data_IF_514444784887
#
_entry.id   IF_514444784887
#
_cell.length_a   1.000
_cell.length_b   1.000
_cell.length_c   1.000
_cell.angle_alpha   90.00
_cell.angle_beta   90.00
_cell.angle_gamma   90.00
#
_symmetry.space_group_name_H-M   'P 1'
#
loop_
_entity.id
_entity.type
_entity.pdbx_description
1 polymer ?
#
# COMPACT_ATOMS: atom_id res chain seq x y z
N UNK A 1 1.35 -33.98 -0.45
CA UNK A 1 1.27 -32.71 -1.34
C UNK A 1 1.33 -32.16 -0.23
N UNK A 2 2.85 -31.52 0.09
CA UNK A 2 2.96 -30.50 1.25
C UNK A 2 2.52 -29.32 0.60
N UNK A 3 1.82 -28.16 1.82
CA UNK A 3 1.22 -26.95 1.72
C UNK A 3 2.22 -25.92 1.13
N UNK A 4 3.17 -26.06 0.09
CA UNK A 4 3.89 -25.02 -0.06
C UNK A 4 2.97 -23.94 -0.29
N UNK A 5 2.71 -22.66 0.53
CA UNK A 5 2.27 -21.68 0.38
C UNK A 5 2.50 -21.59 -1.41
N UNK A 6 1.06 -21.31 -2.22
CA UNK A 6 1.23 -20.77 -3.33
C UNK A 6 1.29 -19.47 -3.44
N UNK A 7 2.36 -19.45 -4.05
CA UNK A 7 3.55 -18.27 -4.28
C UNK A 7 3.33 -18.56 -5.82
N UNK A 8 2.50 -17.39 -6.29
CA UNK A 8 2.22 -17.37 -7.94
C UNK A 8 3.70 -17.07 -8.95
N UNK A 9 4.57 -16.52 -7.84
CA UNK A 9 6.07 -15.82 -8.38
C UNK A 9 6.82 -17.51 -8.70
N UNK A 10 6.92 -17.99 -7.32
CA UNK A 10 7.60 -19.78 -6.82
C UNK A 10 6.94 -20.70 -8.11
N UNK A 11 5.82 -20.59 -8.57
CA UNK A 11 5.11 -21.62 -9.52
C UNK A 11 5.62 -21.15 -10.93
N UNK A 12 5.24 -19.75 -11.48
CA UNK A 12 5.41 -19.17 -12.45
C UNK A 12 7.36 -19.75 -12.45
N UNK A 13 8.32 -19.58 -11.95
CA UNK A 13 9.24 -19.74 -11.98
C UNK A 13 9.85 -21.08 -12.08
N UNK A 14 9.08 -22.01 -11.49
CA UNK A 14 9.26 -23.51 -11.53
C UNK A 14 8.88 -23.74 -13.42
N UNK A 15 7.59 -23.53 -13.55
CA UNK A 15 6.89 -23.42 -14.95
C UNK A 15 7.66 -23.84 -15.82
N UNK A 16 8.81 -22.45 -15.73
CA UNK A 16 9.71 -21.86 -16.63
C UNK A 16 10.91 -22.75 -17.07
N UNK A 17 11.57 -23.25 -15.58
CA UNK A 17 12.41 -24.11 -15.37
C UNK A 17 12.04 -25.50 -16.03
N UNK A 18 10.66 -26.08 -15.75
CA UNK A 18 10.92 -27.21 -16.32
C UNK A 18 10.22 -26.97 -17.73
N UNK A 19 9.40 -26.20 -18.31
CA UNK A 19 9.12 -25.89 -19.76
C UNK A 19 9.96 -24.54 -20.30
N UNK A 20 11.13 -24.73 -20.55
CA UNK A 20 12.02 -23.35 -21.29
C UNK A 20 10.98 -22.97 -22.46
N UNK A 21 10.35 -23.89 -23.13
CA UNK A 21 9.94 -23.05 -24.08
C UNK A 21 8.20 -22.63 -23.86
N UNK A 22 7.77 -22.16 -23.10
CA UNK A 22 6.72 -21.35 -22.38
C UNK A 22 7.04 -19.69 -22.17
N UNK A 23 6.14 -19.54 -22.67
CA UNK A 23 6.34 -17.67 -22.07
C UNK A 23 5.03 -17.47 -21.13
N UNK A 24 5.52 -16.58 -20.03
CA UNK A 24 5.00 -16.45 -18.77
C UNK A 24 4.40 -14.96 -19.02
N UNK A 25 3.42 -14.74 -18.88
CA UNK A 25 2.50 -12.88 -18.86
C UNK A 25 1.31 -12.78 -17.67
N UNK A 26 1.93 -11.50 -17.00
CA UNK A 26 1.07 -11.21 -15.99
C UNK A 26 0.40 -10.25 -16.04
N UNK A 27 -0.44 -10.30 -15.58
CA UNK A 27 -1.81 -9.66 -15.47
C UNK A 27 -2.48 -9.06 -14.41
N UNK A 28 -2.45 -7.95 -14.10
CA UNK A 28 -2.98 -7.61 -12.45
C UNK A 28 -3.97 -6.64 -12.67
N UNK A 29 -5.38 -7.25 -11.85
CA UNK A 29 -6.71 -7.55 -12.45
C UNK A 29 -7.25 -7.08 -11.57
N UNK A 30 -6.85 -5.85 -10.92
CA UNK A 30 -7.04 -5.27 -9.74
C UNK A 30 -8.06 -3.47 -10.35
N UNK A 31 -7.69 -3.29 -11.35
CA UNK A 31 -7.87 -2.08 -11.46
C UNK A 31 -8.10 -1.75 -13.46
N UNK A 32 -8.95 -1.93 -14.09
CA UNK A 32 -9.41 -1.42 -15.15
C UNK A 32 -7.96 -0.62 -16.11
N UNK A 33 -7.40 0.44 -15.49
CA UNK A 33 -6.27 0.46 -16.44
C UNK A 33 -4.81 0.06 -16.19
N UNK A 34 -4.48 -0.65 -15.02
CA UNK A 34 -3.54 -1.51 -14.95
C UNK A 34 -3.63 -2.78 -15.77
N UNK A 35 -5.34 -3.06 -16.31
CA UNK A 35 -5.37 -4.29 -16.50
C UNK A 35 -5.26 -3.97 -18.04
N UNK A 36 -5.35 -2.94 -18.75
CA UNK A 36 -5.49 -2.56 -20.05
C UNK A 36 -3.99 -2.40 -20.09
N UNK A 37 -3.43 -1.51 -19.21
CA UNK A 37 -1.52 -1.36 -19.37
C UNK A 37 -0.66 -2.48 -19.69
N UNK A 38 -1.04 -3.45 -18.71
CA UNK A 38 -0.41 -4.70 -18.76
C UNK A 38 -0.79 -5.51 -20.43
N UNK A 39 -1.87 -5.50 -20.83
CA UNK A 39 -2.34 -5.98 -21.85
C UNK A 39 -1.71 -5.22 -23.30
N UNK A 40 -1.32 -3.89 -22.93
CA UNK A 40 -0.61 -2.99 -24.22
C UNK A 40 1.27 -3.16 -23.50
N UNK A 41 1.64 -3.60 -22.80
CA UNK A 41 2.83 -4.30 -22.90
C UNK A 41 2.86 -5.82 -22.91
N UNK A 42 2.02 -6.66 -23.00
CA UNK A 42 1.61 -7.98 -23.47
C UNK A 42 2.02 -7.82 -25.52
N UNK A 43 0.93 -6.59 -25.61
CA UNK A 43 1.13 -6.32 -27.29
C UNK A 43 2.26 -6.02 -27.80
N UNK A 44 2.86 -5.02 -27.29
CA UNK A 44 4.20 -4.42 -27.64
C UNK A 44 5.17 -5.68 -27.89
N UNK A 45 5.69 -6.51 -26.02
CA UNK A 45 6.55 -7.37 -26.29
C UNK A 45 6.70 -8.61 -27.41
N UNK A 46 5.54 -8.83 -27.68
CA UNK A 46 5.06 -9.90 -28.83
C UNK A 46 4.87 -9.49 -30.38
N UNK A 47 5.00 -8.13 -30.64
CA UNK A 47 5.30 -7.44 -31.59
C UNK A 47 3.66 -7.80 -31.96
N UNK A 48 2.76 -7.99 -31.62
CA UNK A 48 1.18 -8.33 -31.84
C UNK A 48 0.56 -7.10 -33.28
N UNK A 49 0.52 -7.67 -34.68
CA UNK A 49 -0.02 -7.44 -35.45
C UNK A 49 -1.60 -5.97 -35.16
N UNK A 50 -1.22 -4.94 -35.08
CA UNK A 50 -2.42 -3.77 -34.71
C UNK A 50 -2.24 -2.98 -33.89
N UNK A 51 -0.99 -3.26 -32.96
CA UNK A 51 -0.76 -2.76 -31.79
C UNK A 51 -0.48 -0.99 -31.90
N UNK A 52 0.05 -0.63 -33.20
CA UNK A 52 0.48 0.45 -33.06
C UNK A 52 -0.80 1.52 -33.96
N UNK A 53 -2.01 0.82 -34.06
CA UNK A 53 -3.37 1.39 -34.39
C UNK A 53 -3.99 2.05 -33.24
N UNK A 54 -3.79 3.30 -33.14
CA UNK A 54 -4.62 4.18 -32.46
C UNK A 54 -6.18 3.68 -32.20
N UNK A 55 -6.79 3.45 -33.47
CA UNK A 55 -8.23 3.09 -33.23
C UNK A 55 -8.55 1.58 -32.92
N UNK A 56 -7.38 0.58 -32.63
CA UNK A 56 -7.90 -0.94 -32.32
C UNK A 56 -7.96 -1.15 -30.98
N UNK A 57 -8.84 -1.84 -30.43
CA UNK A 57 -8.77 -2.37 -29.16
C UNK A 57 -8.05 -3.32 -28.32
N UNK A 58 -7.11 -2.71 -27.92
CA UNK A 58 -5.46 -3.29 -27.63
C UNK A 58 -6.12 -5.00 -26.85
N UNK A 59 -6.99 -4.99 -26.08
CA UNK A 59 -7.27 -6.07 -24.82
C UNK A 59 -7.97 -7.17 -26.07
N UNK A 60 -8.74 -6.42 -27.53
CA UNK A 60 -9.68 -7.63 -28.82
C UNK A 60 -8.63 -8.17 -29.42
N UNK A 61 -7.20 -7.72 -29.52
CA UNK A 61 -6.00 -7.63 -30.48
C UNK A 61 -5.31 -9.43 -29.47
N UNK A 62 -5.23 -8.84 -28.10
CA UNK A 62 -4.27 -9.47 -27.34
C UNK A 62 -4.88 -10.95 -27.00
N UNK A 63 -6.04 -11.07 -26.95
CA UNK A 63 -7.22 -11.80 -26.33
C UNK A 63 -7.11 -13.00 -28.10
N UNK A 64 -7.12 -12.20 -29.13
CA UNK A 64 -7.42 -12.63 -30.04
C UNK A 64 -6.10 -13.10 -30.85
N UNK A 65 -4.54 -12.86 -29.94
CA UNK A 65 -3.49 -13.04 -30.55
C UNK A 65 -2.98 -15.16 -29.34
N UNK A 66 -3.52 -14.35 -28.26
CA UNK A 66 -3.79 -15.98 -27.29
C UNK A 66 -4.18 -16.94 -27.84
N UNK A 67 -5.66 -16.79 -28.35
CA UNK A 67 -6.35 -17.64 -29.35
C UNK A 67 -6.04 -18.87 -30.36
N UNK A 68 -4.92 -17.65 -31.15
CA UNK A 68 -4.54 -18.54 -32.23
C UNK A 68 -3.49 -19.75 -31.80
N UNK A 69 -3.63 -21.37 -32.79
CA UNK A 69 -3.23 -22.49 -32.73
C UNK A 69 -1.45 -22.40 -33.15
N UNK A 70 -1.39 -20.74 -33.55
CA UNK A 70 -0.06 -20.81 -33.78
C UNK A 70 1.33 -20.51 -32.83
N UNK A 71 0.32 -19.73 -31.49
CA UNK A 71 1.18 -19.13 -30.39
C UNK A 71 1.99 -20.66 -29.74
N UNK A 72 3.16 -20.04 -29.55
CA UNK A 72 3.72 -20.80 -28.63
C UNK A 72 3.28 -21.32 -27.12
N UNK A 73 3.22 -22.43 -26.41
CA UNK A 73 2.38 -22.99 -25.25
C UNK A 73 3.03 -21.27 -24.36
N UNK A 74 1.85 -21.00 -23.65
CA UNK A 74 1.73 -19.60 -23.07
C UNK A 74 0.85 -20.01 -21.27
N UNK A 75 1.84 -19.31 -20.65
CA UNK A 75 0.94 -19.32 -19.34
C UNK A 75 0.73 -17.53 -18.72
N UNK A 76 -0.68 -17.79 -18.55
CA UNK A 76 -1.30 -16.10 -17.99
C UNK A 76 -1.41 -16.34 -16.63
N UNK A 77 -0.94 -15.39 -16.04
CA UNK A 77 -0.95 -14.88 -14.53
C UNK A 77 -2.35 -13.95 -14.44
N UNK A 78 -3.73 -13.90 -14.16
CA UNK A 78 -4.60 -13.29 -13.71
C UNK A 78 -4.46 -12.93 -12.44
N UNK A 79 -3.73 -11.54 -11.67
CA UNK A 79 -2.95 -11.42 -10.58
C UNK A 79 -4.07 -10.59 -9.52
N UNK A 80 -4.36 -10.64 -8.53
CA UNK A 80 -5.75 -9.89 -7.79
C UNK A 80 -6.90 -9.53 -8.50
N UNK A 81 -7.58 -10.86 -9.22
CA UNK A 81 -9.24 -10.24 -9.50
C UNK A 81 -9.80 -10.62 -8.95
N UNK A 82 -10.22 -9.22 -7.60
CA UNK A 82 -11.20 -9.52 -6.17
C UNK A 82 -12.61 -8.57 -6.79
N UNK A 83 -12.67 -7.95 -7.67
CA UNK A 83 -13.73 -6.74 -8.45
C UNK A 83 -14.53 -6.84 -8.61
N UNK A 84 -15.94 -7.59 -8.74
CA UNK A 84 -16.75 -8.26 -9.59
C UNK A 84 -17.12 -7.22 -10.88
N UNK A 85 -17.54 -6.21 -10.44
CA UNK A 85 -18.15 -4.95 -10.72
C UNK A 85 -17.53 -4.53 -12.10
N UNK A 86 -15.70 -4.65 -12.22
CA UNK A 86 -14.88 -4.42 -13.16
C UNK A 86 -14.70 -5.46 -13.93
N UNK A 87 -14.87 -6.99 -13.49
CA UNK A 87 -14.76 -8.22 -14.40
C UNK A 87 -15.98 -8.07 -15.11
N UNK A 88 -17.12 -8.48 -14.32
CA UNK A 88 -18.41 -8.62 -15.17
C UNK A 88 -19.61 -8.04 -15.42
N UNK A 89 -19.29 -6.31 -15.09
CA UNK A 89 -20.25 -5.56 -15.23
C UNK A 89 -22.02 -5.29 -14.32
N UNK A 90 -21.83 -6.11 -13.12
CA UNK A 90 -22.98 -6.53 -12.61
C UNK A 90 -23.69 -5.23 -12.59
N UNK A 91 -23.11 -4.04 -12.25
CA UNK A 91 -24.34 -2.96 -12.09
C UNK A 91 -24.38 -1.49 -13.11
N UNK A 92 -24.56 -1.93 -14.12
CA UNK A 92 -24.75 -0.92 -15.07
C UNK A 92 -25.11 0.63 -14.81
N UNK A 93 -25.85 0.72 -13.57
CA UNK A 93 -26.46 1.70 -13.12
C UNK A 93 -25.95 2.53 -12.12
N UNK A 94 -24.86 2.43 -11.48
CA UNK A 94 -24.60 3.41 -10.89
C UNK A 94 -23.50 4.67 -10.87
N UNK A 95 -24.42 5.32 -12.08
CA UNK A 95 -23.82 6.77 -12.88
C UNK A 95 -24.08 8.00 -12.31
N UNK A 96 -23.90 7.80 -10.67
CA UNK A 96 -24.13 9.07 -9.72
C UNK A 96 -23.01 10.08 -9.87
N UNK A 97 -21.46 9.63 -10.50
CA UNK A 97 -20.46 10.52 -11.00
C UNK A 97 -20.91 11.55 -12.68
N UNK A 98 -21.40 13.06 -11.89
CA UNK A 98 -22.12 13.70 -13.54
C UNK A 98 -20.67 13.98 -14.50
N UNK A 99 -19.48 13.38 -14.45
CA UNK A 99 -18.69 14.12 -15.24
C UNK A 99 -18.54 12.81 -16.06
N UNK A 100 -19.63 11.81 -16.35
CA UNK A 100 -19.04 10.42 -17.05
C UNK A 100 -19.78 10.50 -18.89
N UNK A 101 -20.11 11.77 -18.61
CA UNK A 101 -21.05 11.84 -20.21
C UNK A 101 -20.20 11.66 -21.46
N UNK A 102 -18.97 12.24 -21.07
CA UNK A 102 -17.62 12.09 -22.29
C UNK A 102 -17.08 11.63 -22.57
N UNK A 103 -17.31 10.34 -21.94
CA UNK A 103 -16.29 9.24 -22.08
C UNK A 103 -17.36 7.87 -22.97
N UNK A 104 -18.71 8.25 -23.55
CA UNK A 104 -18.92 6.79 -23.86
C UNK A 104 -18.67 6.28 -24.88
N UNK A 105 -17.31 5.87 -25.21
CA UNK A 105 -17.18 4.98 -26.65
C UNK A 105 -16.22 3.66 -26.22
N UNK A 106 -15.97 3.72 -24.81
CA UNK A 106 -15.03 2.48 -24.37
C UNK A 106 -15.84 1.48 -23.38
N UNK A 107 -15.98 0.32 -23.84
CA UNK A 107 -16.54 -1.28 -23.11
C UNK A 107 -15.90 -1.64 -21.82
N UNK A 108 -15.90 -0.37 -21.25
CA UNK A 108 -14.86 -0.20 -20.23
C UNK A 108 -15.57 -1.52 -18.52
N UNK A 109 -16.85 -2.06 -18.61
CA UNK A 109 -17.32 -2.68 -17.70
C UNK A 109 -17.09 -4.48 -17.41
N UNK A 110 -16.26 -4.89 -18.26
CA UNK A 110 -16.34 -6.34 -18.49
C UNK A 110 -15.22 -6.92 -18.80
N UNK A 111 -14.30 -7.03 -18.33
CA UNK A 111 -12.92 -7.39 -18.52
C UNK A 111 -12.70 -9.27 -18.80
N UNK A 112 -13.82 -9.64 -17.51
CA UNK A 112 -14.05 -10.97 -17.90
C UNK A 112 -13.67 -11.43 -19.49
N UNK A 113 -14.67 -11.19 -20.21
CA UNK A 113 -14.71 -11.06 -21.66
C UNK A 113 -13.42 -11.09 -22.55
N UNK A 114 -12.28 -10.14 -22.18
CA UNK A 114 -11.06 -10.45 -23.07
C UNK A 114 -10.29 -11.32 -22.14
N UNK A 115 -10.45 -12.29 -21.13
CA UNK A 115 -9.64 -13.56 -20.91
C UNK A 115 -9.80 -14.57 -21.54
N UNK A 116 -8.38 -14.88 -22.23
CA UNK A 116 -8.88 -16.18 -23.47
C UNK A 116 -9.36 -17.15 -23.02
N UNK A 117 -10.18 -18.37 -23.65
CA UNK A 117 -11.23 -19.00 -23.09
C UNK A 117 -10.38 -20.85 -24.25
N UNK A 118 -9.32 -19.93 -25.04
CA UNK A 118 -9.17 -21.81 -25.46
C UNK A 118 -7.96 -21.57 -26.20
N UNK A 119 -6.94 -22.05 -26.53
CA UNK A 119 -5.55 -22.06 -26.81
C UNK A 119 -4.40 -22.81 -26.62
N UNK A 120 -3.32 -22.59 -26.79
CA UNK A 120 -2.06 -23.49 -26.32
C UNK A 120 -1.50 -23.23 -25.41
N UNK A 121 -2.48 -22.81 -24.09
CA UNK A 121 -1.99 -22.67 -22.54
C UNK A 121 -2.62 -22.52 -21.94
N UNK A 122 -2.47 -22.12 -20.52
CA UNK A 122 -3.27 -21.93 -19.17
C UNK A 122 -3.20 -20.93 -18.49
N UNK A 123 -4.39 -20.77 -17.40
CA UNK A 123 -4.35 -19.34 -16.91
C UNK A 123 -4.39 -19.81 -15.40
N UNK A 124 -3.62 -18.44 -14.55
CA UNK A 124 -3.87 -19.12 -13.00
C UNK A 124 -4.47 -17.41 -12.58
N UNK A 125 -5.28 -17.50 -12.18
CA UNK A 125 -6.17 -16.90 -11.39
C UNK A 125 -5.78 -16.79 -10.19
N UNK A 126 -5.54 -15.23 -9.26
CA UNK A 126 -5.44 -15.33 -8.26
C UNK A 126 -6.50 -14.44 -7.45
N UNK A 127 -7.27 -14.37 -6.56
CA UNK A 127 -8.59 -13.84 -6.02
C UNK A 127 -8.85 -13.87 -4.51
N UNK A 128 -9.04 -12.79 -4.05
CA UNK A 128 -10.10 -12.96 -2.38
C UNK A 128 -11.60 -12.93 -2.52
N UNK A 129 -11.89 -13.17 -3.77
CA UNK A 129 -13.21 -13.62 -4.17
C UNK A 129 -13.54 -14.54 -4.60
N UNK A 130 -14.24 -15.17 -3.90
CA UNK A 130 -14.82 -16.62 -4.16
C UNK A 130 -15.60 -16.70 -5.21
N UNK A 131 -16.74 -15.69 -5.34
CA UNK A 131 -17.82 -15.07 -6.70
C UNK A 131 -16.83 -14.97 -7.62
N UNK A 132 -15.90 -14.15 -7.71
CA UNK A 132 -15.15 -14.16 -9.14
C UNK A 132 -14.35 -15.38 -9.80
N UNK A 133 -13.81 -16.21 -8.66
CA UNK A 133 -12.99 -17.49 -8.72
C UNK A 133 -14.09 -18.06 -9.36
N UNK A 134 -15.61 -18.37 -8.99
CA UNK A 134 -16.78 -19.51 -9.67
C UNK A 134 -17.00 -19.17 -11.13
N UNK A 135 -16.55 -17.88 -11.28
CA UNK A 135 -17.24 -17.23 -12.27
C UNK A 135 -16.50 -16.86 -13.68
N UNK A 136 -15.00 -17.03 -13.16
CA UNK A 136 -14.16 -16.69 -14.41
C UNK A 136 -14.06 -18.46 -14.87
N UNK A 137 -13.53 -19.24 -13.71
CA UNK A 137 -13.65 -20.79 -14.03
C UNK A 137 -14.86 -22.05 -13.53
N UNK A 138 -15.89 -21.82 -14.54
CA UNK A 138 -16.78 -22.09 -14.31
C UNK A 138 -17.19 -24.12 -13.75
N UNK A 139 -17.18 -24.79 -13.15
CA UNK A 139 -17.38 -26.21 -12.65
C UNK A 139 -15.78 -26.68 -12.88
N UNK A 140 -14.54 -25.54 -12.69
CA UNK A 140 -13.30 -25.97 -12.33
C UNK A 140 -13.20 -25.90 -10.37
N UNK A 141 -12.48 -27.01 -9.84
CA UNK A 141 -12.32 -27.04 -8.80
C UNK A 141 -11.35 -25.69 -8.29
N UNK A 142 -11.82 -25.01 -7.37
CA UNK A 142 -10.90 -23.86 -7.03
C UNK A 142 -10.09 -24.50 -5.74
N UNK A 143 -8.83 -23.76 -5.64
CA UNK A 143 -8.05 -24.29 -4.38
C UNK A 143 -7.55 -23.08 -3.57
N UNK A 144 -8.33 -23.22 -2.43
CA UNK A 144 -8.04 -22.69 -1.10
C UNK A 144 -6.84 -22.37 -0.85
N UNK A 145 -6.12 -21.17 -0.59
CA UNK A 145 -5.16 -21.08 -0.27
C UNK A 145 -5.27 -20.69 1.62
N UNK A 146 -5.02 -21.54 2.13
CA UNK A 146 -5.32 -21.32 3.82
C UNK A 146 -3.50 -20.87 4.54
N UNK A 147 -3.65 -20.21 5.83
CA UNK A 147 -2.56 -19.57 6.36
C UNK A 147 -1.29 -21.16 6.27
N UNK A 148 -0.64 -20.70 6.45
CA UNK A 148 0.76 -21.53 6.45
C UNK A 148 0.76 -22.75 8.04
N UNK A 149 0.96 -24.00 7.54
CA UNK A 149 1.67 -24.93 9.00
C UNK A 149 2.06 -24.04 9.66
N UNK A 150 2.18 -24.89 11.04
CA UNK A 150 2.69 -24.50 11.95
C UNK A 150 4.33 -24.51 11.87
N UNK A 151 4.47 -25.64 11.62
CA UNK A 151 5.93 -25.94 11.09
C UNK A 151 6.52 -25.02 10.34
N UNK A 152 5.70 -24.37 8.66
CA UNK A 152 6.01 -23.40 8.45
C UNK A 152 6.35 -21.97 8.86
N UNK A 153 5.34 -21.87 9.65
CA UNK A 153 5.09 -20.76 10.41
C UNK A 153 6.47 -20.30 11.38
N UNK A 154 7.03 -21.47 11.82
CA UNK A 154 8.19 -21.09 12.91
C UNK A 154 9.26 -21.43 12.21
N UNK A 155 9.18 -22.11 10.49
CA UNK A 155 10.36 -21.95 10.05
C UNK A 155 10.60 -20.55 9.66
N UNK A 156 9.64 -20.13 8.79
CA UNK A 156 9.56 -18.81 8.43
C UNK A 156 10.36 -17.91 9.50
N UNK A 157 9.58 -17.38 10.76
CA UNK A 157 10.40 -17.16 11.57
C UNK A 157 11.33 -16.84 12.33
N UNK A 158 12.46 -18.13 12.01
CA UNK A 158 13.52 -18.45 12.34
C UNK A 158 14.00 -17.65 11.18
N UNK A 159 14.33 -18.33 9.96
CA UNK A 159 14.66 -17.59 8.85
C UNK A 159 14.64 -16.09 8.76
N UNK A 160 13.84 -15.19 8.67
CA UNK A 160 14.10 -13.71 9.38
C UNK A 160 14.61 -13.38 10.56
N UNK A 161 14.63 -14.13 11.72
CA UNK A 161 15.43 -13.88 12.68
C UNK A 161 16.69 -13.54 12.59
N UNK A 162 17.01 -14.75 11.81
CA UNK A 162 18.17 -15.35 11.46
C UNK A 162 18.83 -16.05 12.70
N UNK A 163 17.90 -16.80 13.67
CA UNK A 163 18.41 -17.12 14.37
C UNK A 163 17.67 -18.68 14.81
N UNK A 164 18.51 -19.53 14.13
CA UNK A 164 18.45 -21.08 14.23
C UNK A 164 18.08 -21.18 15.73
N UNK A 165 18.27 -21.02 16.75
CA UNK A 165 18.68 -21.22 18.17
C UNK A 165 17.15 -20.70 18.72
N UNK A 166 15.97 -20.35 18.21
CA UNK A 166 14.95 -19.72 18.98
C UNK A 166 14.26 -21.14 19.39
N UNK A 167 13.59 -20.61 20.54
CA UNK A 167 12.81 -21.56 21.31
C UNK A 167 11.35 -21.88 20.34
N UNK A 168 11.51 -22.81 20.32
CA UNK A 168 10.35 -23.80 19.43
C UNK A 168 8.47 -22.95 19.82
N UNK A 169 8.73 -23.30 20.96
CA UNK A 169 7.75 -23.08 21.84
C UNK A 169 7.11 -21.62 21.72
N UNK A 170 8.12 -20.53 22.08
CA UNK A 170 8.21 -19.11 21.69
C UNK A 170 7.32 -18.66 20.20
N UNK A 171 8.34 -19.57 19.40
CA UNK A 171 8.21 -19.42 18.06
C UNK A 171 6.54 -19.79 17.55
N UNK A 172 5.94 -20.77 18.11
CA UNK A 172 5.07 -21.78 17.86
C UNK A 172 3.58 -20.59 18.59
N UNK A 173 3.90 -20.19 19.82
CA UNK A 173 3.29 -19.08 20.14
C UNK A 173 2.98 -18.18 19.62
N UNK A 174 4.20 -17.02 19.17
CA UNK A 174 4.09 -15.74 18.14
C UNK A 174 3.14 -16.37 16.92
N UNK A 175 3.75 -17.53 16.38
CA UNK A 175 3.19 -18.00 14.86
C UNK A 175 1.65 -18.03 15.10
N UNK A 176 1.21 -18.61 16.44
CA UNK A 176 -0.65 -19.17 16.51
C UNK A 176 -1.37 -17.52 16.98
N UNK A 177 -0.28 -16.65 17.36
CA UNK A 177 -0.95 -15.26 17.84
C UNK A 177 -0.88 -14.29 16.49
N UNK A 178 -0.02 -14.78 15.45
CA UNK A 178 -0.43 -13.95 13.83
C UNK A 178 -0.91 -15.03 12.87
N UNK A 179 -1.97 -15.61 13.79
CA UNK A 179 -2.84 -16.71 12.99
C UNK A 179 -2.08 -17.42 11.49
N UNK A 180 -1.01 -18.07 11.87
CA UNK A 180 -0.02 -18.47 10.77
C UNK A 180 -0.28 -17.46 9.41
N UNK A 181 -0.17 -16.34 9.91
CA UNK A 181 -0.29 -15.73 8.31
C UNK A 181 1.10 -15.10 7.90
N UNK A 182 1.50 -15.69 6.78
CA UNK A 182 2.91 -15.04 6.36
C UNK A 182 3.57 -13.46 6.61
N UNK A 183 2.33 -12.95 6.46
CA UNK A 183 2.32 -11.39 5.71
C UNK A 183 2.69 -10.99 8.05
N UNK A 184 1.64 -11.00 8.26
CA UNK A 184 1.53 -10.85 9.61
C UNK A 184 2.91 -11.16 10.48
N UNK A 185 3.72 -12.68 10.29
CA UNK A 185 5.12 -12.90 10.62
C UNK A 185 5.80 -12.32 10.03
N UNK A 186 6.05 -12.00 8.80
CA UNK A 186 7.29 -11.14 8.17
C UNK A 186 7.52 -9.89 8.70
N UNK A 187 5.86 -8.97 9.10
CA UNK A 187 6.61 -7.89 9.50
C UNK A 187 6.82 -7.86 11.23
N UNK A 188 5.95 -8.71 11.97
CA UNK A 188 6.60 -8.99 13.10
C UNK A 188 7.97 -9.41 13.89
N UNK A 189 8.48 -10.50 12.88
CA UNK A 189 9.88 -10.97 12.97
C UNK A 189 10.58 -9.66 11.87
N UNK A 190 10.47 -9.16 11.09
CA UNK A 190 11.60 -7.70 10.27
C UNK A 190 11.36 -6.71 11.99
N UNK A 191 10.04 -6.58 12.37
CA UNK A 191 10.45 -5.60 13.77
C UNK A 191 10.71 -5.71 14.92
N UNK A 192 10.82 -7.38 15.12
CA UNK A 192 11.78 -7.63 16.15
C UNK A 192 12.94 -7.65 16.05
N UNK A 193 13.78 -7.59 14.73
CA UNK A 193 15.09 -8.03 13.74
C UNK A 193 15.74 -6.34 14.15
N UNK A 194 14.55 -5.34 13.11
CA UNK A 194 15.21 -3.89 13.58
C UNK A 194 15.34 -3.91 15.38
N UNK A 195 14.47 -3.70 15.95
CA UNK A 195 13.94 -3.11 17.37
C UNK A 195 15.30 -4.13 18.20
N UNK A 196 15.65 -5.46 18.01
CA UNK A 196 16.32 -5.88 18.52
C UNK A 196 15.40 -6.89 19.92
N UNK A 197 14.25 -6.91 19.78
CA UNK A 197 13.12 -7.30 20.64
C UNK A 197 13.33 -9.05 20.38
N UNK A 198 13.32 -9.19 21.76
CA UNK A 198 12.63 -10.74 22.33
C UNK A 198 10.85 -10.90 22.08
N UNK A 199 10.65 -12.19 21.42
CA UNK A 199 9.40 -13.18 20.69
C UNK A 199 8.56 -12.62 22.17
N UNK A 200 8.82 -13.09 23.73
CA UNK A 200 8.12 -12.74 24.53
C UNK A 200 7.69 -11.39 25.38
N UNK A 201 8.86 -10.49 24.46
CA UNK A 201 8.49 -8.71 24.89
C UNK A 201 7.32 -8.69 23.80
N UNK A 202 7.50 -8.75 22.56
CA UNK A 202 6.74 -8.45 21.69
C UNK A 202 5.39 -9.17 21.60
N UNK A 203 5.38 -10.33 22.11
CA UNK A 203 3.94 -10.97 22.35
C UNK A 203 2.74 -10.19 24.12
N UNK A 204 4.06 -9.91 24.60
CA UNK A 204 3.11 -8.84 25.59
C UNK A 204 2.90 -7.47 25.09
N UNK A 205 3.12 -7.12 23.85
CA UNK A 205 2.46 -5.37 23.07
C UNK A 205 1.49 -6.04 22.59
N UNK A 206 1.52 -6.97 21.89
CA UNK A 206 0.37 -7.25 20.74
C UNK A 206 -0.83 -7.66 22.21
N UNK A 207 -0.55 -8.84 23.40
CA UNK A 207 -1.58 -9.06 24.32
C UNK A 207 -1.77 -7.63 25.22
N UNK A 208 -1.56 -6.51 25.49
CA UNK A 208 -1.53 -5.36 25.83
C UNK A 208 -2.62 -4.48 24.54
N UNK A 209 -1.98 -4.80 23.49
CA UNK A 209 -2.67 -4.02 22.59
C UNK A 209 -4.20 -4.87 22.08
N UNK A 210 -4.57 -6.06 22.26
CA UNK A 210 -5.86 -6.48 22.08
C UNK A 210 -6.37 -6.43 23.31
N UNK A 211 -6.16 -6.23 24.65
CA UNK A 211 -7.29 -5.19 25.86
C UNK A 211 -7.38 -4.07 25.24
N UNK A 212 -6.35 -3.08 24.74
CA UNK A 212 -7.06 -1.74 24.27
C UNK A 212 -7.92 -1.58 23.25
N UNK A 213 -7.55 -2.77 22.26
CA UNK A 213 -8.12 -2.87 20.74
C UNK A 213 -9.54 -3.87 20.87
N UNK A 214 -9.28 -4.32 21.55
CA UNK A 214 -11.02 -5.01 21.68
C UNK A 214 -12.03 -4.43 22.41
N UNK A 215 -11.54 -3.40 23.14
CA UNK A 215 -12.43 -2.33 23.79
C UNK A 215 -12.74 -1.10 22.53
N UNK A 216 -11.58 -0.73 21.74
CA UNK A 216 -11.78 0.02 20.51
C UNK A 216 -12.09 -0.37 19.29
N UNK A 217 -11.96 -1.76 19.12
CA UNK A 217 -12.52 -2.14 17.50
C UNK A 217 -13.80 -2.80 17.75
N UNK A 218 -14.44 -2.37 18.58
CA UNK A 218 -16.17 -3.41 18.83
C UNK A 218 -16.40 -2.01 18.37
N UNK A 219 -16.22 -0.66 18.10
CA UNK A 219 -17.15 0.29 17.96
C UNK A 219 -17.12 0.72 16.45
N UNK A 220 -16.18 0.80 16.07
CA UNK A 220 -15.39 1.84 14.66
C UNK A 220 -14.80 0.80 13.50
N UNK A 221 -14.67 -0.40 14.08
CA UNK A 221 -14.14 -1.14 12.53
C UNK A 221 -15.05 -2.41 12.43
N UNK A 222 -16.19 -2.51 12.58
CA UNK A 222 -17.45 -3.45 12.05
C UNK A 222 -17.26 -2.97 10.34
N UNK A 223 -17.36 -1.78 10.42
CA UNK A 223 -18.06 -0.60 9.25
C UNK A 223 -16.74 -1.18 8.13
N UNK A 224 -15.64 -1.06 8.22
CA UNK A 224 -14.37 -1.44 7.31
C UNK A 224 -13.80 -2.78 7.62
N UNK A 225 -14.46 -3.28 8.04
CA UNK A 225 -14.02 -4.72 8.68
C UNK A 225 -14.80 -5.80 7.55
N UNK A 226 -16.43 -5.67 7.60
CA UNK A 226 -17.14 -6.59 6.91
C UNK A 226 -16.72 -6.89 5.15
N UNK A 227 -15.91 -5.87 4.41
CA UNK A 227 -15.50 -6.02 3.31
C UNK A 227 -13.80 -5.92 2.56
N UNK A 228 -13.80 -5.43 3.66
CA UNK A 228 -12.13 -5.35 3.33
C UNK A 228 -10.86 -6.87 3.79
N UNK A 229 -11.36 -7.40 4.53
CA UNK A 229 -10.64 -8.75 4.95
C UNK A 229 -9.64 -9.21 5.47
N UNK A 230 -9.59 -7.77 6.17
CA UNK A 230 -7.71 -7.72 6.84
C UNK A 230 -8.03 -8.73 8.22
N UNK A 231 -7.04 -9.14 8.46
CA UNK A 231 -6.84 -10.07 9.72
C UNK A 231 -6.56 -9.57 10.80
N UNK A 232 -7.12 -9.29 12.28
CA UNK A 232 -6.80 -8.85 13.21
C UNK A 232 -5.03 -9.32 13.87
N UNK A 233 -4.64 -10.54 13.10
CA UNK A 233 -2.99 -10.57 13.49
C UNK A 233 -2.25 -9.58 12.70
N UNK A 234 -2.82 -9.36 11.46
CA UNK A 234 -1.87 -8.40 10.50
C UNK A 234 -2.38 -6.83 10.91
N UNK A 235 -3.21 -6.78 11.59
CA UNK A 235 -4.02 -5.19 11.94
C UNK A 235 -2.90 -4.87 13.07
N UNK A 236 -2.57 -6.00 14.01
CA UNK A 236 -2.15 -5.46 15.15
C UNK A 236 -0.85 -5.48 15.32
N UNK A 237 0.07 -6.57 14.51
CA UNK A 237 1.28 -6.13 13.36
C UNK A 237 1.94 -4.71 13.28
N UNK A 238 0.93 -4.64 12.14
CA UNK A 238 1.39 -3.37 11.26
C UNK A 238 1.04 -1.86 12.46
N UNK A 239 0.13 -1.99 13.77
CA UNK A 239 -0.28 -0.94 14.16
C UNK A 239 1.11 -0.46 15.33
N UNK A 240 1.60 -2.13 15.67
CA UNK A 240 2.88 -1.65 16.33
C UNK A 240 4.19 -1.40 15.80
N UNK A 241 4.34 -1.88 14.57
CA UNK A 241 5.63 -1.14 13.55
C UNK A 241 5.73 0.06 13.13
N UNK A 242 4.21 0.44 13.17
CA UNK A 242 3.79 1.50 12.31
C UNK A 242 3.70 3.10 13.54
N UNK A 243 3.68 2.66 15.03
CA UNK A 243 3.50 3.20 16.15
C UNK A 243 5.25 3.70 16.28
N UNK A 244 6.06 2.52 16.24
CA UNK A 244 6.91 2.84 16.35
C UNK A 244 7.86 3.28 15.41
N UNK A 245 7.58 3.30 13.88
CA UNK A 245 7.96 4.12 12.78
C UNK A 245 7.35 5.40 13.18
N UNK A 246 6.46 5.75 13.51
CA UNK A 246 6.27 7.09 13.60
C UNK A 246 7.30 8.02 14.74
N UNK A 247 7.69 7.45 15.53
CA UNK A 247 8.67 7.57 16.66
C UNK A 247 9.70 8.15 16.50
N UNK A 248 10.07 6.58 15.35
CA UNK A 248 11.57 6.73 14.99
C UNK A 248 11.83 7.70 13.67
N UNK A 249 11.16 7.89 12.95
CA UNK A 249 11.02 8.42 11.31
C UNK A 249 9.62 8.88 11.55
N UNK A 250 9.41 10.04 11.26
CA UNK A 250 8.10 10.77 11.05
C UNK A 250 8.19 11.18 9.23
N UNK A 251 8.81 11.22 8.59
CA UNK A 251 8.95 11.28 7.22
C UNK A 251 8.77 10.01 6.48
N UNK A 252 9.59 8.66 6.97
CA UNK A 252 8.71 7.71 6.53
C UNK A 252 7.41 7.06 6.64
N UNK A 253 6.96 7.59 8.22
CA UNK A 253 5.59 7.61 8.49
C UNK A 253 4.91 8.28 7.39
N UNK A 254 5.13 9.34 7.03
CA UNK A 254 4.58 10.24 5.93
C UNK A 254 4.11 10.11 4.86
N UNK A 255 5.38 9.31 4.41
CA UNK A 255 5.59 8.24 3.02
C UNK A 255 4.35 7.46 3.11
N UNK A 256 4.47 6.57 3.58
CA UNK A 256 3.64 5.79 3.95
C UNK A 256 2.12 5.75 3.62
N UNK A 257 1.95 6.59 4.41
CA UNK A 257 0.74 7.46 4.63
C UNK A 257 -0.31 8.14 3.54
N UNK A 258 0.69 8.78 2.70
CA UNK A 258 0.60 9.09 1.30
C UNK A 258 0.68 8.02 0.27
N UNK A 259 1.58 7.16 0.87
CA UNK A 259 1.37 6.01 -0.06
C UNK A 259 0.17 4.98 -0.14
N UNK A 260 -0.39 5.22 0.55
CA UNK A 260 -1.29 4.54 1.33
C UNK A 260 -3.44 5.24 0.40
N UNK A 261 -3.09 6.79 -0.52
CA UNK A 261 -3.49 6.87 -0.50
C UNK A 261 -3.67 6.43 -2.44
N UNK A 262 -2.84 5.55 -2.78
CA UNK A 262 -2.70 5.57 -4.28
C UNK A 262 -2.70 3.80 -4.42
N UNK A 263 -2.63 3.32 -5.70
CA UNK A 263 -2.59 2.03 -6.21
C UNK A 263 -1.27 1.50 -5.56
N UNK A 264 -1.58 0.20 -4.72
CA UNK A 264 -0.91 -0.31 -3.80
C UNK A 264 0.32 -0.85 -4.75
N UNK A 265 0.56 -1.20 -6.26
CA UNK A 265 1.12 -1.41 -7.05
C UNK A 265 2.13 -0.08 -8.08
N UNK A 266 3.56 -0.35 -8.55
CA UNK A 266 4.09 0.34 -9.69
C UNK A 266 4.00 1.80 -8.91
N UNK A 267 4.04 1.81 -7.84
CA UNK A 267 4.58 3.46 -7.44
C UNK A 267 5.85 4.33 -7.94
N UNK A 268 5.20 5.25 -8.73
CA UNK A 268 7.22 5.45 -9.25
C UNK A 268 7.71 6.15 -8.47
N UNK A 269 9.09 6.21 -8.17
CA UNK A 269 9.96 6.56 -6.88
C UNK A 269 10.00 8.14 -7.05
N UNK A 270 9.85 8.37 -8.38
CA UNK A 270 9.94 10.31 -8.83
C UNK A 270 8.62 10.79 -8.08
N UNK A 271 7.73 10.68 -8.14
CA UNK A 271 6.90 11.21 -7.44
C UNK A 271 6.85 11.52 -5.59
N UNK A 272 7.72 10.42 -5.19
CA UNK A 272 8.28 10.89 -3.57
C UNK A 272 9.04 11.83 -3.69
N UNK A 273 9.79 12.40 -4.50
CA UNK A 273 10.86 13.28 -4.94
C UNK A 273 9.95 14.87 -4.62
N UNK A 274 8.89 14.55 -5.61
CA UNK A 274 7.83 15.47 -5.74
C UNK A 274 7.35 16.39 -4.40
N UNK A 275 6.83 14.89 -3.73
CA UNK A 275 6.13 15.24 -2.51
C UNK A 275 7.08 15.77 -1.41
N UNK A 276 8.70 15.11 -1.13
CA UNK A 276 9.84 15.70 -0.37
C UNK A 276 9.77 17.29 -0.55
N UNK A 277 9.93 17.92 -1.77
CA UNK A 277 9.67 19.07 -1.97
C UNK A 277 8.53 19.74 -1.30
N UNK A 278 7.32 19.33 -1.32
CA UNK A 278 6.09 20.01 -0.98
C UNK A 278 6.37 20.13 0.33
N UNK A 279 6.47 19.07 1.28
CA UNK A 279 6.78 18.69 2.56
C UNK A 279 8.15 20.31 2.92
N UNK A 280 9.08 20.27 2.48
CA UNK A 280 10.10 20.73 2.42
C UNK A 280 9.20 22.54 2.56
N UNK A 281 9.00 22.37 1.70
CA UNK A 281 8.05 24.12 1.57
C UNK A 281 6.78 24.50 2.40
N UNK A 282 6.25 24.01 2.94
CA UNK A 282 4.92 24.05 3.84
C UNK A 282 5.35 24.65 4.79
N UNK A 283 4.48 25.76 4.85
CA UNK A 283 4.52 26.66 6.39
C UNK A 283 4.77 25.86 7.25
N UNK A 284 4.98 24.86 7.39
CA UNK A 284 4.67 23.89 8.56
C UNK A 284 6.51 23.57 9.40
N UNK A 285 7.06 23.58 7.96
CA UNK A 285 8.48 22.97 8.01
C UNK A 285 9.12 24.46 8.77
N UNK A 286 8.62 25.36 8.53
CA UNK A 286 9.96 26.43 8.54
C UNK A 286 9.74 27.08 10.40
N UNK A 287 8.60 26.54 10.80
CA UNK A 287 8.35 26.50 12.34
C UNK A 287 9.60 25.62 13.30
N UNK A 288 10.31 24.78 12.51
CA UNK A 288 11.28 23.27 13.08
C UNK A 288 12.46 23.97 13.00
N UNK A 289 12.62 25.10 12.06
CA UNK A 289 14.37 25.76 11.77
C UNK A 289 14.85 27.04 12.82
N UNK A 290 13.72 27.28 13.62
CA UNK A 290 13.80 28.70 14.44
C UNK A 290 14.21 27.98 15.46
N UNK A 291 13.93 27.34 15.74
CA UNK A 291 13.99 26.51 17.52
C UNK A 291 15.16 25.94 17.96
N UNK A 292 15.89 26.01 17.22
CA UNK A 292 17.43 25.26 17.16
C UNK A 292 18.48 26.33 17.13
N UNK A 293 17.91 27.32 17.00
CA UNK A 293 19.20 28.54 17.16
C UNK A 293 18.70 29.45 18.19
N UNK A 294 19.01 29.24 19.72
CA UNK A 294 19.37 30.26 20.87
C UNK A 294 19.83 29.42 21.90
N UNK A 295 21.13 29.03 22.33
CA UNK A 295 21.64 29.19 23.74
C UNK A 295 21.30 28.17 24.61
N UNK A 296 22.69 27.77 25.16
CA UNK A 296 23.16 27.49 26.39
C UNK A 296 23.44 25.99 27.00
N UNK A 297 25.29 26.08 26.30
CA UNK A 297 25.72 24.81 27.39
C UNK A 297 25.17 25.12 29.00
N UNK A 298 25.06 24.12 29.60
CA UNK A 298 26.59 23.71 30.82
C UNK A 298 26.80 22.03 30.90
N UNK A 299 28.28 21.76 30.71
CA UNK A 299 28.75 21.28 31.72
C UNK A 299 28.33 19.36 32.40
N UNK A 300 29.07 18.66 31.98
CA UNK A 300 29.34 17.34 32.77
C UNK A 300 29.43 17.36 34.11
N UNK A 301 28.63 16.44 34.98
CA UNK A 301 28.80 15.55 35.53
C UNK A 301 27.82 15.02 36.08
N UNK A 302 28.13 13.61 36.59
CA UNK A 302 27.58 12.47 37.53
C UNK A 302 26.42 12.73 38.01
N UNK A 303 25.82 10.99 38.05
CA UNK A 303 25.49 9.77 38.26
C UNK A 303 24.25 9.91 39.51
N UNK A 304 23.16 9.17 39.68
CA UNK A 304 22.66 8.47 41.27
C UNK A 304 21.30 9.29 41.19
N UNK A 305 20.14 8.74 41.67
CA UNK A 305 19.26 7.47 41.80
C UNK A 305 18.16 7.56 42.83
N UNK A 306 17.17 6.75 42.57
CA UNK A 306 15.69 6.52 43.01
C UNK A 306 14.72 6.84 42.76
N UNK A 307 13.89 6.35 42.37
CA UNK A 307 12.63 6.22 42.88
C UNK A 307 11.58 6.79 42.18
N UNK A 308 10.28 5.98 41.39
CA UNK A 308 9.23 5.01 41.56
C UNK A 308 8.24 6.25 42.61
N UNK A 309 7.49 6.78 42.59
CA UNK A 309 5.88 7.16 42.67
C UNK A 309 5.36 8.07 41.90
N UNK A 310 3.77 8.56 41.59
CA UNK A 310 2.74 9.27 42.18
C UNK A 310 2.04 9.07 41.05
N UNK A 311 0.42 8.19 41.45
CA UNK A 311 -0.67 8.24 41.32
C UNK A 311 -1.60 9.08 41.40
N UNK A 312 -2.38 9.78 40.54
CA UNK A 312 -3.92 10.37 40.49
C UNK A 312 -3.42 11.56 40.62
N UNK A 313 -4.17 12.53 40.17
CA UNK A 313 -5.29 13.51 40.20
C UNK A 313 -5.84 14.39 39.31
N UNK A 314 -7.01 14.71 39.55
CA UNK A 314 -7.63 15.33 38.70
C UNK A 314 -7.78 16.70 38.21
N UNK A 315 -7.95 17.21 37.25
CA UNK A 315 -8.16 19.01 36.72
C UNK A 315 -9.22 19.17 35.81
N UNK A 316 -10.55 19.37 35.88
CA UNK A 316 -11.25 20.07 35.06
C UNK A 316 -10.67 21.47 34.89
N UNK A 317 -10.39 21.67 34.45
CA UNK A 317 -10.51 23.31 33.75
C UNK A 317 -11.66 23.74 31.98
N UNK A 318 -12.79 23.83 32.68
CA UNK A 318 -13.53 24.83 31.92
C UNK A 318 -13.15 26.13 31.91
N UNK A 319 -13.00 26.58 30.53
CA UNK A 319 -13.50 28.17 30.28
C UNK A 319 -14.34 28.43 28.91
N UNK A 320 -15.30 29.40 29.25
CA UNK A 320 -15.95 29.87 28.56
C UNK A 320 -15.71 30.38 26.89
N UNK A 321 -16.76 30.32 26.18
CA UNK A 321 -17.03 30.94 25.15
C UNK A 321 -16.98 32.17 24.89
N UNK A 322 -16.70 32.78 23.89
CA UNK A 322 -16.84 34.30 23.46
C UNK A 322 -17.73 33.91 22.08
N UNK A 323 -18.91 34.39 21.66
CA UNK A 323 -19.67 34.42 20.81
C UNK A 323 -19.38 36.21 19.99
N UNK A 324 -18.76 36.39 19.45
CA UNK A 324 -19.05 38.00 18.78
C UNK A 324 -19.42 38.17 17.24
N UNK A 325 -20.64 38.78 17.38
CA UNK A 325 -21.42 38.88 16.15
C UNK A 325 -20.93 39.92 14.88
N UNK A 326 -21.65 39.45 13.60
CA UNK A 326 -21.98 40.06 12.43
C UNK A 326 -21.62 41.51 12.61
N UNK A 327 -20.87 42.52 11.18
CA UNK A 327 -21.32 43.10 11.04
C UNK A 327 -20.80 42.96 9.29
N UNK A 328 -21.74 43.29 8.37
CA UNK A 328 -22.09 43.56 7.00
C UNK A 328 -21.31 44.83 6.63
N UNK A 329 -20.51 45.30 5.59
CA UNK A 329 -19.99 46.09 5.27
C UNK A 329 -19.67 46.31 3.42
N UNK A 330 -20.75 46.51 2.65
CA UNK A 330 -20.70 46.73 1.50
C UNK A 330 -20.00 47.84 1.27
N UNK A 331 -19.02 48.12 0.69
CA UNK A 331 -18.64 49.54 -0.49
C UNK A 331 -17.53 48.82 -1.48
N UNK A 332 -17.83 49.30 -2.96
CA UNK A 332 -17.20 49.92 -4.24
C UNK A 332 -15.92 49.39 -4.55
N UNK A 333 -15.58 48.64 -5.87
CA UNK A 333 -15.12 48.99 -7.09
C UNK A 333 -13.72 49.80 -6.81
N UNK A 334 -12.37 49.54 -6.89
CA UNK A 334 -11.89 50.34 -7.92
C UNK A 334 -10.89 49.04 -7.92
N UNK A 335 -10.65 49.03 -9.48
CA UNK A 335 -9.57 48.54 -10.30
C UNK A 335 -8.15 48.67 -10.03
N UNK A 336 -7.01 48.07 -9.94
CA UNK A 336 -5.91 48.18 -9.51
C UNK A 336 -5.14 46.51 -10.13
N UNK A 337 -4.54 47.10 -11.46
CA UNK A 337 -3.91 46.11 -12.51
C UNK A 337 -2.72 45.07 -11.01
N UNK A 338 -2.52 44.71 -11.19
CA UNK A 338 -1.37 43.77 -10.70
C UNK A 338 -1.36 42.25 -11.94
N UNK A 339 0.32 42.58 -12.22
CA UNK A 339 0.81 41.95 -13.09
C UNK A 339 1.15 40.82 -13.08
N UNK A 340 0.75 39.63 -13.80
CA UNK A 340 0.79 38.53 -14.23
C UNK A 340 2.58 37.73 -13.87
N UNK A 341 2.53 38.11 -12.42
CA UNK A 341 4.07 37.24 -12.36
C UNK A 341 3.77 35.73 -12.55
N UNK A 342 4.52 35.52 -13.69
CA UNK A 342 4.56 34.21 -14.03
C UNK A 342 5.65 33.52 -13.22
N UNK A 343 4.69 32.76 -12.44
CA UNK A 343 5.58 31.63 -11.45
C UNK A 343 5.90 30.74 -12.51
N UNK A 344 7.21 30.78 -12.21
CA UNK A 344 8.01 30.13 -12.42
C UNK A 344 7.77 28.52 -12.55
N UNK A 345 7.01 27.91 -13.37
CA UNK A 345 6.88 26.35 -12.58
C UNK A 345 8.59 25.55 -12.67
N UNK A 346 9.10 25.45 -11.42
CA UNK A 346 10.43 24.53 -11.75
C UNK A 346 9.94 23.29 -12.24
N UNK A 347 11.14 23.25 -14.13
CA UNK A 347 10.76 21.46 -14.10
C UNK A 347 11.23 20.47 -13.10
N UNK A 348 10.97 19.30 -13.60
CA UNK A 348 11.64 18.29 -12.91
C UNK A 348 12.96 17.90 -12.61
N UNK A 349 14.06 17.94 -13.57
CA UNK A 349 15.37 18.90 -13.24
C UNK A 349 15.98 19.24 -12.14
N UNK A 350 14.89 20.70 -11.62
CA UNK A 350 14.91 21.09 -10.68
C UNK A 350 15.40 20.08 -9.00
N UNK A 351 14.38 19.29 -8.96
CA UNK A 351 13.96 18.94 -8.32
C UNK A 351 14.63 17.92 -7.59
N UNK A 352 15.75 16.82 -8.46
CA UNK A 352 17.25 16.04 -8.10
C UNK A 352 18.02 16.54 -7.41
N UNK A 353 17.97 17.86 -7.34
CA UNK A 353 19.53 18.68 -7.27
C UNK A 353 19.75 18.81 -5.72
N UNK A 354 19.06 18.43 -4.72
CA UNK A 354 19.25 18.62 -3.30
C UNK A 354 19.57 17.24 -2.59
N UNK A 355 21.13 17.02 -2.68
CA UNK A 355 21.80 15.60 -2.19
C UNK A 355 21.33 15.54 -0.33
N UNK A 356 20.80 16.50 0.12
CA UNK A 356 20.34 16.36 1.38
C UNK A 356 19.05 15.56 1.28
N UNK A 357 18.03 16.32 0.86
CA UNK A 357 16.90 15.78 0.46
C UNK A 357 17.01 14.37 0.01
N UNK A 358 17.88 14.11 -1.07
CA UNK A 358 17.85 12.52 -1.25
C UNK A 358 18.20 11.71 -0.51
N UNK A 359 19.20 12.25 0.18
CA UNK A 359 19.71 11.13 1.42
C UNK A 359 18.49 10.70 2.65
N UNK A 360 18.06 11.83 3.09
CA UNK A 360 16.53 11.51 3.61
C UNK A 360 15.74 10.83 3.23
N UNK A 361 15.59 11.31 1.71
CA UNK A 361 13.92 10.06 1.09
C UNK A 361 15.02 8.55 1.49
N UNK A 362 16.06 8.17 0.62
CA UNK A 362 16.80 7.30 1.50
C UNK A 362 16.97 6.24 2.20
N UNK A 363 17.03 6.89 3.91
CA UNK A 363 17.07 6.33 4.91
C UNK A 363 15.29 6.36 5.09
N UNK A 364 14.55 7.08 4.53
CA UNK A 364 12.69 6.80 5.14
C UNK A 364 12.84 5.75 3.92
N UNK A 365 12.79 5.52 2.74
CA UNK A 365 12.50 4.38 1.84
C UNK A 365 13.46 3.12 2.34
N UNK A 366 14.48 3.36 3.04
CA UNK A 366 15.24 1.81 3.62
C UNK A 366 14.53 1.59 5.19
N UNK A 367 14.29 2.60 6.25
CA UNK A 367 13.25 2.32 6.87
C UNK A 367 11.87 1.48 6.62
N UNK A 368 11.16 2.11 5.59
CA UNK A 368 10.09 0.91 5.31
C UNK A 368 9.96 -0.28 4.71
N UNK A 369 11.52 0.11 3.98
CA UNK A 369 11.75 -1.71 3.34
C UNK A 369 12.11 -2.82 4.83
N UNK A 370 12.92 -1.88 5.92
CA UNK A 370 13.41 -2.41 7.06
C UNK A 370 12.00 -3.12 8.07
N UNK A 371 10.76 -2.62 7.57
CA UNK A 371 9.70 -2.82 8.66
C UNK A 371 8.85 -3.69 8.28
N UNK A 372 9.26 -4.13 6.14
CA UNK A 372 8.31 -4.70 5.03
C UNK A 372 7.17 -4.20 5.29
N UNK A 373 7.43 -3.35 4.96
CA UNK A 373 6.34 -2.00 4.31
C UNK A 373 5.81 -1.85 3.05
N UNK A 374 7.15 -1.80 2.67
CA UNK A 374 7.26 -1.72 1.06
C UNK A 374 8.58 -2.60 0.41
N UNK A 375 8.64 -2.81 -0.63
CA UNK A 375 8.89 -3.68 -1.21
C UNK A 375 9.39 -2.99 -2.67
N UNK A 376 10.89 -3.01 -3.43
CA UNK A 376 11.17 -2.25 -4.44
C UNK A 376 11.23 -3.53 -5.21
N UNK A 377 10.37 -3.20 -6.61
CA UNK A 377 10.24 -3.63 -7.96
C UNK A 377 11.49 -3.03 -8.58
N UNK A 378 11.13 -4.01 -10.33
CA UNK A 378 11.76 -3.60 -11.24
C UNK A 378 11.71 -2.39 -11.54
N UNK A 379 12.49 -1.50 -12.29
CA UNK A 379 12.77 0.26 -12.10
C UNK A 379 12.36 0.96 -11.60
N UNK A 380 12.89 1.42 -10.23
CA UNK A 380 12.69 1.66 -9.09
C UNK A 380 10.99 2.07 -8.75
N UNK A 381 10.43 1.26 -8.68
CA UNK A 381 8.52 1.25 -8.78
C UNK A 381 8.75 0.78 -7.13
N UNK A 382 7.65 1.38 -6.62
CA UNK A 382 7.55 0.81 -5.14
C UNK A 382 6.43 -0.04 -4.83
N UNK A 383 6.22 -1.00 -4.42
CA UNK A 383 4.99 -2.24 -3.90
C UNK A 383 4.82 -2.17 -2.80
N UNK A 384 3.33 -2.15 -2.33
CA UNK A 384 3.18 -1.65 -0.93
C UNK A 384 1.91 -3.24 -0.89
N UNK A 385 2.08 -4.33 0.18
CA UNK A 385 1.08 -4.84 0.19
C UNK A 385 -0.28 -4.55 0.48
N UNK A 386 -1.45 -5.13 0.13
CA UNK A 386 -2.86 -4.29 -0.18
C UNK A 386 -3.27 -4.38 1.40
N UNK A 387 -2.97 -5.57 2.17
CA UNK A 387 -3.55 -5.00 3.51
C UNK A 387 -3.02 -3.82 4.29
N UNK A 388 -1.80 -3.93 4.14
CA UNK A 388 -0.56 -2.72 4.46
C UNK A 388 -1.09 -1.28 3.99
N UNK A 389 -1.73 -1.58 2.83
CA UNK A 389 -2.44 -0.31 2.52
C UNK A 389 -4.05 0.00 3.36
N UNK A 390 -4.49 -1.23 3.56
CA UNK A 390 -5.35 -1.07 3.54
C UNK A 390 -5.88 -0.57 5.39
N UNK A 391 -4.63 -1.20 6.11
CA UNK A 391 -4.10 -0.64 7.26
C UNK A 391 -4.45 0.37 7.56
N UNK A 392 -3.12 0.73 7.01
CA UNK A 392 -3.00 2.56 6.95
C UNK A 392 -4.04 3.68 6.79
N UNK A 393 -4.88 3.06 5.70
CA UNK A 393 -6.04 3.75 5.13
C UNK A 393 -7.36 3.50 6.54
N UNK A 394 -7.21 2.99 6.95
CA UNK A 394 -8.25 2.83 8.43
C UNK A 394 -7.68 3.38 9.75
N UNK A 395 -6.51 3.50 9.51
CA UNK A 395 -5.66 4.43 11.03
C UNK A 395 -5.57 5.77 10.61
N UNK A 396 -5.73 5.94 9.56
CA UNK A 396 -5.63 7.78 8.76
C UNK A 396 -7.10 7.98 9.31
N UNK A 397 -7.79 7.54 8.83
CA UNK A 397 -9.11 7.47 8.58
C UNK A 397 -9.89 7.69 10.64
N UNK A 398 -9.56 6.75 11.32
CA UNK A 398 -9.87 6.67 12.72
C UNK A 398 -8.55 8.07 13.53
N UNK A 399 -7.63 8.42 13.11
CA UNK A 399 -6.72 9.47 13.55
C UNK A 399 -7.24 10.80 12.71
N UNK A 400 -8.32 10.94 12.08
CA UNK A 400 -8.80 11.95 10.97
C UNK A 400 -8.04 12.96 10.25
N UNK A 401 -6.95 12.37 9.86
CA UNK A 401 -5.86 12.43 8.84
C UNK A 401 -6.07 12.58 7.35
N UNK A 402 -7.49 11.64 7.21
CA UNK A 402 -7.66 11.24 5.83
C UNK A 402 -7.55 12.06 4.91
N UNK A 403 -8.24 13.14 5.23
CA UNK A 403 -8.35 14.15 4.41
C UNK A 403 -7.20 14.83 3.57
N UNK A 404 -6.48 15.18 4.79
CA UNK A 404 -5.17 15.96 5.10
C UNK A 404 -4.48 15.08 4.07
N UNK A 405 -4.22 14.31 4.02
CA UNK A 405 -3.06 13.64 3.13
C UNK A 405 -3.71 13.03 1.93
N UNK A 406 -5.07 12.90 1.96
CA UNK A 406 -5.51 13.03 -0.08
C UNK A 406 -5.26 14.12 -0.16
N UNK A 407 -5.34 15.90 0.46
CA UNK A 407 -5.44 16.47 0.34
C UNK A 407 -3.41 16.61 -0.40
N UNK A 408 -2.63 16.11 0.38
CA UNK A 408 -0.95 16.37 0.14
C UNK A 408 -1.18 15.53 -1.25
N UNK A 409 -1.48 13.94 -1.17
CA UNK A 409 -1.60 13.27 -2.65
C UNK A 409 -1.95 13.89 -3.88
N UNK A 410 -3.23 14.75 -4.03
CA UNK A 410 -3.89 15.70 -4.97
C UNK A 410 -2.43 16.82 -5.47
N UNK A 411 -2.26 17.30 -4.21
CA UNK A 411 -1.11 18.70 -4.52
C UNK A 411 0.31 17.80 -5.27
N UNK A 412 0.77 16.97 -4.39
CA UNK A 412 1.82 16.10 -5.38
C UNK A 412 1.63 15.41 -6.66
N UNK A 413 0.37 15.12 -7.02
CA UNK A 413 0.08 15.14 -8.38
C UNK A 413 -0.43 15.75 -9.58
N UNK A 414 -0.73 16.96 -8.65
CA UNK A 414 -0.63 18.03 -9.72
C UNK A 414 0.71 18.39 -10.26
N UNK A 415 1.91 18.46 -9.31
CA UNK A 415 2.91 18.99 -9.69
C UNK A 415 3.62 17.88 -10.64
N UNK A 416 3.38 16.83 -10.29
CA UNK A 416 3.72 15.37 -11.00
C UNK A 416 3.75 15.11 -12.58
N UNK A 417 2.49 15.39 -13.02
CA UNK A 417 1.57 15.38 -14.38
C UNK A 417 1.80 17.23 -14.87
#
# INVERSE_FOLDING_TARGET
MTNHALDRVAYAYWLRKSHPGISVFWVHANNVDRFRQDFSEIADECLIPGRNDPDADVLTLVKSWFQRQQTSPWFLVLDNADDTDMLFNDNPQSKDSVLSSVALNSNNGNLAHFIPEYGNGSILVTTRNKQVGVRLVPGQPLLEVGPMSDSESVQMIREISGNSSLSMEAASALSTRLENLPLAIAQASAYMQDTSMSIDRYLRILNKGDAAESELLSKNFEAVDRDAGISRAVMATWTVSFEELTMRNSLAAGILSLLACFNCQAIQRQFLTVYMYLEESSPEARNQTEDKSNGSQPTEDCTSRLEEDCESSDANVVFSGRDCHSQEDNHSSKDEHVDENHVDTPSLECFSQNEASSIRLEQALGTLKAFSFLRESKNEKLDMHRLVQLATTAWLTRKGLAKSFVGKALATMAKFC
#
